data_IF_371808675689
#
_entry.id   IF_371808675689
#
_cell.length_a   1.000
_cell.length_b   1.000
_cell.length_c   1.000
_cell.angle_alpha   90.00
_cell.angle_beta   90.00
_cell.angle_gamma   90.00
#
_symmetry.space_group_name_H-M   'P 1'
#
loop_
_entity.id
_entity.type
_entity.pdbx_description
1 polymer ?
#
# COMPACT_ATOMS: atom_id res chain seq x y z
N UNK A 1 -25.26 16.87 7.89
CA UNK A 1 -24.78 15.75 8.95
C UNK A 1 -24.59 14.61 7.64
N UNK A 2 -23.54 13.28 8.34
CA UNK A 2 -23.26 12.11 7.37
C UNK A 2 -24.43 11.27 7.61
N UNK A 3 -24.90 10.69 6.75
CA UNK A 3 -26.31 9.50 7.26
C UNK A 3 -25.86 8.54 7.64
N UNK A 4 -26.48 8.19 8.86
CA UNK A 4 -26.20 6.87 9.59
C UNK A 4 -25.76 6.08 8.58
N UNK A 5 -26.53 5.40 7.63
CA UNK A 5 -25.78 4.31 6.59
C UNK A 5 -24.56 4.31 6.46
N UNK A 6 -24.08 5.61 6.48
CA UNK A 6 -23.06 5.69 5.69
C UNK A 6 -21.75 5.88 6.85
N UNK A 7 -21.96 6.27 7.90
CA UNK A 7 -21.00 6.45 9.30
C UNK A 7 -21.14 4.92 9.64
N UNK A 8 -22.03 4.00 9.93
CA UNK A 8 -22.00 2.74 10.00
C UNK A 8 -20.93 1.46 9.19
N UNK A 9 -21.54 1.61 7.78
CA UNK A 9 -20.24 1.73 6.60
C UNK A 9 -18.84 1.66 7.25
N UNK A 10 -18.63 3.29 7.04
CA UNK A 10 -17.60 3.59 7.38
C UNK A 10 -16.52 3.01 8.57
N UNK A 11 -17.67 2.77 9.60
CA UNK A 11 -16.94 2.26 10.66
C UNK A 11 -16.31 0.79 10.70
N UNK A 12 -17.42 -0.29 9.87
CA UNK A 12 -17.46 -1.44 9.64
C UNK A 12 -15.54 -1.68 9.12
N UNK A 13 -15.42 -0.75 8.34
CA UNK A 13 -14.13 -0.14 7.07
C UNK A 13 -12.79 0.09 8.45
N UNK A 14 -13.19 0.63 9.54
CA UNK A 14 -12.09 0.60 10.63
C UNK A 14 -12.40 2.13 10.61
N UNK A 15 -12.98 3.18 9.80
CA UNK A 15 -12.78 4.62 9.60
C UNK A 15 -13.89 5.02 10.41
N UNK A 16 -13.44 6.15 11.42
CA UNK A 16 -13.78 7.30 11.83
C UNK A 16 -14.67 8.07 11.48
N UNK A 17 -15.84 8.47 11.23
CA UNK A 17 -16.75 9.83 10.83
C UNK A 17 -16.26 11.03 11.46
N UNK A 18 -16.09 11.83 10.74
CA UNK A 18 -15.00 13.20 10.63
C UNK A 18 -16.30 14.27 10.44
N UNK A 19 -16.30 14.52 9.31
CA UNK A 19 -17.37 16.01 8.57
C UNK A 19 -18.17 15.21 7.11
N UNK A 20 -19.31 15.70 6.74
CA UNK A 20 -19.88 15.07 5.54
C UNK A 20 -19.26 14.58 4.81
N UNK A 21 -18.50 15.90 4.19
CA UNK A 21 -17.38 15.60 2.91
C UNK A 21 -16.06 14.70 3.03
N UNK A 22 -15.88 14.99 4.26
CA UNK A 22 -14.49 13.96 4.34
C UNK A 22 -15.31 12.31 4.35
N UNK A 23 -16.14 12.16 5.38
CA UNK A 23 -17.15 10.65 4.86
C UNK A 23 -17.13 10.24 3.25
N UNK A 24 -17.71 11.22 2.69
CA UNK A 24 -18.09 10.78 1.46
C UNK A 24 -16.97 10.62 0.43
N UNK A 25 -15.96 11.36 0.48
CA UNK A 25 -14.62 11.16 0.38
C UNK A 25 -13.94 9.50 0.51
N UNK A 26 -14.14 9.78 1.98
CA UNK A 26 -13.43 8.47 2.25
C UNK A 26 -14.42 7.00 1.62
N UNK A 27 -15.70 7.09 1.88
CA UNK A 27 -16.93 6.05 1.39
C UNK A 27 -16.60 5.83 0.31
N UNK A 28 -15.89 7.27 -1.07
CA UNK A 28 -16.32 6.37 -2.44
C UNK A 28 -14.65 5.76 -2.54
N UNK A 29 -13.78 6.54 -1.90
CA UNK A 29 -12.49 5.36 -2.20
C UNK A 29 -12.77 3.85 -1.38
N UNK A 30 -13.59 3.57 -0.82
CA UNK A 30 -14.09 2.25 -0.32
C UNK A 30 -14.95 1.35 -1.22
N UNK A 31 -15.47 2.51 -1.96
CA UNK A 31 -16.74 1.89 -2.81
C UNK A 31 -16.10 1.25 -4.16
N UNK A 32 -14.94 2.52 -4.73
CA UNK A 32 -14.07 2.48 -5.96
C UNK A 32 -12.63 2.17 -6.03
N UNK A 33 -11.93 1.90 -4.65
CA UNK A 33 -10.72 2.13 -4.73
C UNK A 33 -9.79 3.09 -4.61
N UNK A 34 -10.09 3.81 -5.25
CA UNK A 34 -9.56 5.60 -5.57
C UNK A 34 -9.92 6.50 -4.47
N UNK A 35 -8.71 7.34 -3.96
CA UNK A 35 -8.97 8.03 -3.01
C UNK A 35 -8.96 9.26 -3.83
N UNK A 36 -9.72 10.20 -3.03
CA UNK A 36 -10.11 11.72 -3.48
C UNK A 36 -9.42 12.87 -2.21
N UNK A 37 -9.66 13.99 -3.07
CA UNK A 37 -9.30 15.07 -2.19
C UNK A 37 -10.91 15.83 -2.26
N UNK A 38 -11.17 16.70 -1.31
CA UNK A 38 -11.83 17.94 -1.42
C UNK A 38 -11.62 19.11 -1.11
N UNK A 39 -11.41 19.70 -1.51
CA UNK A 39 -10.81 21.30 -0.98
C UNK A 39 -11.73 22.16 -1.15
N UNK A 40 -12.03 23.26 0.01
CA UNK A 40 -12.11 24.47 0.08
C UNK A 40 -12.25 25.23 -1.23
N UNK A 41 -12.90 25.56 -1.92
CA UNK A 41 -12.56 26.23 -3.34
C UNK A 41 -12.28 27.73 -3.31
N UNK A 42 -13.32 28.20 -2.27
CA UNK A 42 -12.77 29.79 -1.56
C UNK A 42 -11.30 30.03 -1.30
N UNK A 43 -10.79 29.17 -0.74
CA UNK A 43 -9.55 28.90 -0.44
C UNK A 43 -8.14 28.94 -1.46
N UNK A 44 -8.66 28.53 -2.50
CA UNK A 44 -7.28 28.26 -3.23
C UNK A 44 -7.47 29.41 -3.98
N UNK A 45 -5.94 29.67 -4.64
CA UNK A 45 -5.69 30.94 -4.80
C UNK A 45 -4.98 30.75 -6.46
N UNK A 46 -6.04 31.53 -7.45
CA UNK A 46 -5.88 31.00 -8.74
C UNK A 46 -6.56 29.53 -9.25
N UNK A 47 -5.44 28.91 -10.19
CA UNK A 47 -5.87 27.37 -10.57
C UNK A 47 -4.72 26.52 -9.38
N UNK A 48 -5.05 24.99 -9.77
CA UNK A 48 -4.32 23.90 -8.99
C UNK A 48 -3.08 23.77 -10.13
N UNK A 49 -2.25 23.49 -9.66
CA UNK A 49 -1.05 23.15 -10.84
C UNK A 49 -0.31 21.24 -9.79
N UNK A 50 0.24 20.51 -9.99
CA UNK A 50 0.13 19.37 -10.25
C UNK A 50 2.04 19.17 -10.78
N UNK A 51 3.04 19.22 -10.10
CA UNK A 51 3.82 19.20 -10.42
C UNK A 51 5.03 18.61 -9.02
N UNK A 52 6.13 18.03 -9.38
CA UNK A 52 7.41 18.27 -7.98
C UNK A 52 7.38 19.46 -7.44
N UNK A 53 7.56 19.15 -6.13
CA UNK A 53 7.98 20.26 -5.39
C UNK A 53 9.33 20.38 -5.74
N UNK A 54 9.28 21.81 -4.51
CA UNK A 54 11.01 22.58 -5.15
C UNK A 54 11.35 22.73 -3.48
N UNK A 55 12.79 22.72 -3.64
CA UNK A 55 13.69 22.79 -2.32
C UNK A 55 13.33 24.18 -1.57
N UNK A 56 13.01 23.76 0.07
CA UNK A 56 12.47 24.92 0.52
C UNK A 56 10.76 25.55 1.23
N UNK A 57 10.05 24.65 0.34
CA UNK A 57 8.87 24.65 0.30
C UNK A 57 8.27 23.95 1.84
N UNK A 58 7.19 24.18 2.17
CA UNK A 58 6.67 23.42 3.28
C UNK A 58 5.29 23.54 3.10
N UNK A 59 4.41 22.70 3.97
CA UNK A 59 3.11 22.25 3.92
C UNK A 59 2.77 21.57 5.44
N UNK A 60 2.13 22.28 6.25
CA UNK A 60 1.27 22.01 7.00
C UNK A 60 0.01 21.29 6.70
N UNK A 61 0.30 19.65 7.09
CA UNK A 61 -0.78 18.69 6.72
C UNK A 61 -2.06 18.66 7.66
N UNK A 62 -3.25 17.99 7.18
CA UNK A 62 -4.48 17.95 7.76
C UNK A 62 -4.11 17.07 9.16
N UNK A 63 -2.79 16.65 9.37
CA UNK A 63 -2.90 15.82 10.63
C UNK A 63 -1.31 17.09 11.60
N UNK A 64 -1.68 18.21 11.33
CA UNK A 64 -0.99 19.14 11.89
C UNK A 64 0.56 19.02 12.22
N UNK A 65 1.21 18.36 11.37
CA UNK A 65 2.52 18.51 10.92
C UNK A 65 2.92 19.03 9.91
N UNK A 66 3.85 19.44 10.32
CA UNK A 66 4.21 20.76 8.88
C UNK A 66 5.48 19.98 8.57
N UNK A 67 5.68 19.36 6.74
CA UNK A 67 6.55 18.81 6.16
C UNK A 67 7.48 19.54 5.30
N UNK A 68 8.65 19.86 5.64
CA UNK A 68 9.24 19.99 4.33
C UNK A 68 9.78 19.59 2.97
N UNK A 69 8.95 20.04 1.95
CA UNK A 69 8.99 19.25 0.40
C UNK A 69 10.18 19.72 -0.51
N UNK A 70 10.15 18.41 -1.34
CA UNK A 70 11.63 18.87 -2.32
C UNK A 70 11.22 18.05 -3.95
N UNK A 71 12.01 18.33 -4.76
CA UNK A 71 11.71 17.57 -6.44
C UNK A 71 11.80 16.13 -6.09
N UNK A 72 11.75 15.81 -5.40
CA UNK A 72 11.31 13.81 -5.10
C UNK A 72 9.81 13.46 -4.81
N UNK A 73 9.06 14.80 -4.15
CA UNK A 73 7.54 14.89 -3.41
C UNK A 73 7.23 15.14 -4.88
N UNK A 74 5.91 14.78 -5.41
CA UNK A 74 4.53 15.04 -6.04
C UNK A 74 3.82 15.86 -4.96
N UNK A 75 3.41 17.30 -5.76
CA UNK A 75 2.54 17.83 -4.62
C UNK A 75 1.42 18.87 -5.92
N UNK A 76 0.27 18.64 -5.08
CA UNK A 76 -0.72 19.85 -5.82
C UNK A 76 -0.30 21.07 -4.98
N UNK A 77 -0.30 22.30 -5.59
CA UNK A 77 -0.47 23.44 -5.52
C UNK A 77 -1.14 24.03 -5.97
N UNK A 78 -1.35 25.73 -5.41
CA UNK A 78 -1.95 27.07 -6.30
C UNK A 78 -0.82 27.64 -6.41
N UNK A 79 -0.99 29.04 -6.57
CA UNK A 79 -0.69 30.35 -7.44
C UNK A 79 0.57 30.90 -6.27
N UNK A 80 0.11 30.43 -4.71
CA UNK A 80 1.08 30.76 -3.62
C UNK A 80 1.93 30.35 -3.01
N UNK A 81 0.87 28.51 -2.98
CA UNK A 81 1.59 27.64 -1.93
C UNK A 81 1.58 26.03 -2.16
N UNK A 82 2.07 25.30 -1.61
CA UNK A 82 1.28 23.87 -1.56
C UNK A 82 0.26 23.21 -0.63
N UNK A 83 -0.75 22.65 -1.55
CA UNK A 83 -1.80 22.95 -0.77
C UNK A 83 -1.86 20.74 -0.51
N UNK A 84 -1.03 20.47 -1.06
CA UNK A 84 -1.11 18.61 -0.89
C UNK A 84 -0.12 17.91 -1.29
N UNK A 85 0.04 16.85 -0.43
CA UNK A 85 0.81 15.89 -1.14
C UNK A 85 0.65 14.92 -1.78
N UNK A 86 0.76 14.74 -3.08
CA UNK A 86 0.31 14.07 -4.59
C UNK A 86 -0.14 12.79 -3.72
N UNK A 87 -1.88 12.27 -3.98
CA UNK A 87 -1.91 11.11 -3.61
C UNK A 87 -1.21 10.68 -2.11
N UNK A 88 -1.41 11.19 -1.11
CA UNK A 88 -0.90 11.14 0.31
C UNK A 88 -1.49 11.81 1.73
N UNK A 89 -1.55 12.88 1.58
CA UNK A 89 -2.48 13.95 2.20
C UNK A 89 -2.45 15.05 1.72
N UNK A 90 -3.38 15.80 2.12
CA UNK A 90 -4.01 16.89 1.99
C UNK A 90 -3.14 18.11 3.05
N UNK A 91 -3.09 19.67 2.82
CA UNK A 91 -3.07 20.54 3.65
C UNK A 91 -3.99 21.29 4.52
N UNK A 92 -3.45 21.76 5.41
CA UNK A 92 -4.29 22.72 6.64
C UNK A 92 -5.10 23.91 5.86
N UNK A 93 -4.36 24.35 4.79
CA UNK A 93 -5.15 25.67 4.48
C UNK A 93 -6.53 25.97 3.52
N UNK A 94 -6.35 25.17 2.66
CA UNK A 94 -7.68 24.57 2.07
C UNK A 94 -8.51 23.12 2.09
N UNK A 95 -8.04 22.82 3.81
CA UNK A 95 -9.08 21.82 4.50
C UNK A 95 -10.62 21.97 4.34
N UNK A 96 -11.89 21.32 3.72
CA UNK A 96 -12.68 21.35 3.98
C UNK A 96 -13.27 21.73 5.76
N UNK A 97 -14.12 22.89 6.33
CA UNK A 97 -14.75 23.03 7.12
C UNK A 97 -16.39 22.50 7.35
N UNK A 98 -16.72 22.97 8.21
CA UNK A 98 -18.55 22.91 8.85
C UNK A 98 -19.11 24.67 8.03
N UNK A 99 -17.97 25.20 8.24
CA UNK A 99 -18.41 27.00 7.45
C UNK A 99 -18.25 26.70 5.58
N UNK A 100 -17.69 25.71 4.57
CA UNK A 100 -17.19 25.51 3.90
C UNK A 100 -18.57 25.68 2.95
N UNK A 101 -18.76 26.51 1.58
CA UNK A 101 -19.89 26.54 1.01
C UNK A 101 -19.56 25.86 -0.27
N UNK A 102 -18.30 26.59 -1.25
CA UNK A 102 -17.86 25.85 -2.40
C UNK A 102 -16.89 24.95 -2.25
N UNK A 103 -17.26 24.23 -2.90
CA UNK A 103 -15.76 22.72 -2.91
C UNK A 103 -15.46 22.42 -4.57
N UNK A 104 -13.69 22.25 -4.45
CA UNK A 104 -13.09 21.68 -5.70
C UNK A 104 -13.19 20.00 -5.29
N UNK A 105 -13.41 19.13 -5.54
CA UNK A 105 -13.23 17.72 -5.86
C UNK A 105 -11.97 17.17 -7.03
N UNK A 106 -11.02 17.07 -6.32
CA UNK A 106 -10.05 15.94 -7.44
C UNK A 106 -10.15 14.38 -7.08
N UNK A 107 -9.90 13.69 -8.14
CA UNK A 107 -9.95 12.43 -8.22
C UNK A 107 -8.60 12.42 -9.04
N UNK A 108 -7.70 11.87 -8.44
CA UNK A 108 -6.36 11.67 -9.47
C UNK A 108 -5.51 10.22 -9.86
N UNK A 109 -4.52 9.89 -10.71
CA UNK A 109 -4.50 8.87 -10.93
C UNK A 109 -2.35 9.43 -10.55
N UNK A 110 -2.23 8.35 -10.06
CA UNK A 110 -0.92 9.10 -9.22
C UNK A 110 0.05 7.85 -10.29
N UNK A 111 1.45 7.70 -10.54
CA UNK A 111 2.47 6.65 -10.85
C UNK A 111 3.02 6.43 -9.78
N UNK A 112 2.76 5.04 -9.18
CA UNK A 112 3.38 4.07 -7.76
C UNK A 112 4.20 4.86 -7.39
N UNK A 113 5.46 4.87 -8.32
CA UNK A 113 6.91 5.60 -7.98
C UNK A 113 6.87 6.43 -7.56
N UNK A 114 5.75 7.72 -7.94
CA UNK A 114 5.92 8.87 -7.31
C UNK A 114 5.63 9.04 -5.88
N UNK A 115 4.49 7.85 -5.39
CA UNK A 115 4.01 7.60 -4.30
C UNK A 115 4.43 6.89 -3.20
N UNK A 116 5.29 5.71 -4.16
CA UNK A 116 6.14 5.08 -2.78
C UNK A 116 7.11 5.18 -2.24
N UNK A 117 7.11 5.42 -0.73
CA UNK A 117 7.82 5.70 0.74
C UNK A 117 8.13 7.18 0.48
N UNK A 118 6.98 8.06 0.49
CA UNK A 118 7.14 9.25 0.57
C UNK A 118 6.50 9.31 1.49
N UNK A 119 4.93 8.23 2.09
CA UNK A 119 4.68 8.38 3.22
C UNK A 119 5.62 8.08 4.65
N UNK A 120 6.43 7.01 4.34
CA UNK A 120 7.20 6.20 5.27
C UNK A 120 8.90 7.69 5.37
N UNK A 121 8.47 8.26 4.73
CA UNK A 121 9.95 9.34 4.49
C UNK A 121 9.58 10.58 5.53
N UNK A 122 8.34 10.80 5.97
CA UNK A 122 7.72 11.65 6.54
C UNK A 122 6.76 10.92 7.87
N UNK A 123 6.93 9.63 8.24
CA UNK A 123 6.52 9.40 9.62
C UNK A 123 4.94 9.16 9.53
N UNK A 124 4.68 8.78 8.95
CA UNK A 124 3.11 8.43 8.83
C UNK A 124 2.66 7.64 7.66
N UNK A 125 1.41 6.79 7.70
CA UNK A 125 1.01 6.54 6.60
C UNK A 125 -0.43 6.60 6.42
N UNK A 126 -1.24 6.80 5.08
CA UNK A 126 -2.69 7.14 4.92
C UNK A 126 -3.04 5.94 4.01
N UNK A 127 -4.50 5.80 3.83
CA UNK A 127 -5.29 5.23 3.01
C UNK A 127 -5.26 5.34 1.76
N UNK A 128 -4.80 6.83 1.42
CA UNK A 128 -4.40 7.31 0.40
C UNK A 128 -3.27 7.23 -0.46
N UNK A 129 -2.31 7.27 0.54
CA UNK A 129 -0.90 6.61 0.45
C UNK A 129 -0.73 5.16 0.42
N UNK A 130 -1.42 4.46 0.41
CA UNK A 130 -1.07 2.49 1.01
C UNK A 130 -2.19 2.40 -0.51
N UNK A 131 -3.01 2.57 -0.97
CA UNK A 131 -3.54 2.62 -2.63
C UNK A 131 -2.90 2.85 -3.48
N UNK A 132 -2.39 4.15 -4.09
CA UNK A 132 -1.29 4.47 -5.23
C UNK A 132 -0.21 4.08 -5.02
N UNK A 133 0.75 3.42 -3.92
CA UNK A 133 1.68 3.23 -3.80
C UNK A 133 1.66 1.93 -4.71
N UNK A 134 0.57 1.12 -4.65
CA UNK A 134 0.49 -0.16 -5.28
C UNK A 134 -0.05 -0.01 -6.80
N UNK A 135 -0.69 1.26 -6.67
CA UNK A 135 -1.41 1.27 -8.14
C UNK A 135 -3.26 1.19 -7.97
N UNK A 136 -4.17 2.59 -8.71
CA UNK A 136 -5.25 2.87 -9.21
C UNK A 136 -5.57 2.89 -10.20
N UNK A 137 -6.91 2.59 -10.32
CA UNK A 137 -6.89 2.49 -11.86
C UNK A 137 -7.51 3.51 -12.30
N UNK A 138 -6.65 3.64 -13.54
CA UNK A 138 -6.70 5.03 -14.39
C UNK A 138 -8.09 5.18 -14.74
N UNK A 139 -9.11 4.47 -15.32
CA UNK A 139 -9.88 4.77 -16.26
C UNK A 139 -11.41 5.06 -15.88
N UNK A 140 -11.85 4.82 -14.39
CA UNK A 140 -12.61 5.44 -13.69
C UNK A 140 -12.22 6.88 -12.91
N UNK A 141 -11.84 7.84 -13.23
CA UNK A 141 -11.36 8.65 -12.94
C UNK A 141 -12.95 9.71 -12.52
N UNK A 142 -13.16 9.61 -14.11
CA UNK A 142 -14.78 10.41 -14.21
C UNK A 142 -15.82 10.08 -13.64
N UNK A 143 -16.26 8.57 -13.80
CA UNK A 143 -17.28 7.79 -12.92
C UNK A 143 -16.97 7.69 -11.27
N UNK A 144 -15.88 8.09 -10.61
CA UNK A 144 -15.46 8.63 -9.57
C UNK A 144 -16.07 10.02 -8.92
N UNK A 145 -15.65 10.59 -9.52
CA UNK A 145 -15.61 12.24 -9.81
C UNK A 145 -17.50 12.63 -9.73
N UNK A 146 -18.29 11.99 -10.64
CA UNK A 146 -19.66 11.90 -10.82
C UNK A 146 -20.69 11.52 -9.78
N UNK A 147 -19.77 10.02 -9.15
CA UNK A 147 -20.46 9.66 -7.97
C UNK A 147 -20.10 10.25 -6.98
N UNK A 148 -18.64 10.91 -6.61
CA UNK A 148 -19.28 11.48 -5.23
C UNK A 148 -19.58 13.32 -5.20
N UNK A 149 -19.64 13.74 -6.51
CA UNK A 149 -20.10 15.31 -6.70
C UNK A 149 -22.30 14.58 -6.39
N UNK A 150 -22.41 13.65 -7.15
CA UNK A 150 -23.66 12.87 -7.17
C UNK A 150 -24.07 13.30 -4.86
N UNK A 151 -22.79 12.09 -4.70
CA UNK A 151 -23.34 11.77 -2.68
C UNK A 151 -22.77 13.73 -2.37
N UNK A 152 -22.52 14.92 -2.64
CA UNK A 152 -22.42 15.80 -1.95
C UNK A 152 -23.61 16.51 -2.34
N UNK A 153 -24.07 16.55 -3.32
CA UNK A 153 -25.19 17.46 -3.61
C UNK A 153 -26.61 16.58 -2.91
N UNK A 154 -26.95 15.17 -2.51
CA UNK A 154 -27.66 14.49 -2.10
C UNK A 154 -27.22 14.61 -0.57
N UNK A 155 -26.41 14.82 -0.38
CA UNK A 155 -26.52 15.02 1.45
C UNK A 155 -25.72 16.24 2.00
N UNK A 156 -25.54 17.31 1.07
CA UNK A 156 -25.09 18.43 1.52
C UNK A 156 -25.38 19.14 0.81
N UNK A 157 -26.04 19.54 -0.40
CA UNK A 157 -26.53 20.23 -1.28
C UNK A 157 -27.70 20.70 -0.95
N UNK A 158 -28.54 22.00 -1.66
CA UNK A 158 -29.39 22.33 -1.31
C UNK A 158 -30.03 22.81 -2.83
N UNK A 159 -31.30 23.16 -2.87
CA UNK A 159 -31.97 23.71 -4.08
C UNK A 159 -30.85 24.41 -5.41
N UNK A 160 -30.33 25.22 -4.79
CA UNK A 160 -29.46 26.16 -5.53
C UNK A 160 -27.88 25.17 -5.53
N UNK A 161 -27.86 24.34 -5.30
CA UNK A 161 -26.40 23.29 -5.49
C UNK A 161 -26.00 23.86 -7.22
N UNK A 162 -25.17 23.67 -7.67
CA UNK A 162 -24.82 23.52 -8.86
C UNK A 162 -23.34 23.10 -8.77
N UNK A 163 -22.97 22.12 -10.38
CA UNK A 163 -22.20 21.75 -10.69
C UNK A 163 -21.36 22.42 -11.18
N UNK A 164 -19.84 22.36 -11.73
CA UNK A 164 -19.65 22.77 -12.57
C UNK A 164 -19.03 21.53 -13.62
N UNK A 165 -18.24 21.96 -14.57
CA UNK A 165 -18.35 20.92 -15.40
C UNK A 165 -16.53 20.29 -15.16
N UNK A 166 -16.65 18.92 -15.27
CA UNK A 166 -15.27 18.26 -15.04
C UNK A 166 -14.21 19.01 -16.16
N UNK A 167 -13.43 19.10 -15.40
CA UNK A 167 -11.89 19.14 -16.03
C UNK A 167 -10.86 17.89 -16.05
N UNK A 168 -11.13 16.87 -17.21
CA UNK A 168 -10.47 15.52 -17.28
C UNK A 168 -8.85 15.96 -17.95
N UNK A 169 -7.94 15.56 -17.11
CA UNK A 169 -6.58 15.93 -17.83
C UNK A 169 -5.79 14.75 -18.14
N UNK A 170 -5.69 14.34 -19.20
CA UNK A 170 -4.90 13.04 -19.27
C UNK A 170 -3.88 12.42 -19.95
N UNK A 171 -2.59 13.76 -19.54
CA UNK A 171 -1.63 13.99 -20.56
C UNK A 171 -0.40 12.39 -20.08
N UNK A 172 -0.38 11.88 -19.07
CA UNK A 172 0.11 10.43 -19.22
C UNK A 172 0.10 9.20 -18.52
N UNK A 173 -1.14 8.47 -18.76
CA UNK A 173 -1.74 7.51 -18.09
C UNK A 173 -0.92 6.22 -18.65
N UNK A 174 -1.01 5.05 -17.79
CA UNK A 174 -0.44 3.86 -18.19
C UNK A 174 -1.44 3.31 -19.41
N UNK A 175 -0.32 2.64 -20.31
CA UNK A 175 -0.75 1.69 -21.55
C UNK A 175 -0.88 0.36 -20.74
N UNK A 176 -1.53 -0.57 -20.99
CA UNK A 176 -1.55 -1.65 -20.46
C UNK A 176 -0.94 -2.99 -21.67
N UNK A 177 0.09 -3.56 -21.53
CA UNK A 177 0.82 -4.32 -21.73
C UNK A 177 0.47 -5.56 -22.01
N UNK A 178 0.28 -6.48 -23.06
CA UNK A 178 -0.18 -7.63 -23.13
C UNK A 178 0.83 -8.33 -22.43
N UNK A 179 0.58 -9.58 -22.12
CA UNK A 179 1.04 -10.55 -21.15
C UNK A 179 1.16 -12.05 -21.31
N UNK A 180 2.16 -12.78 -22.20
CA UNK A 180 2.31 -14.23 -22.42
C UNK A 180 2.12 -15.25 -21.80
N UNK A 181 1.39 -15.91 -21.14
CA UNK A 181 1.68 -17.65 -20.57
C UNK A 181 2.05 -18.61 -21.48
N UNK A 182 3.55 -19.31 -21.03
CA UNK A 182 3.58 -20.39 -21.66
C UNK A 182 2.80 -21.59 -20.97
N UNK A 183 1.83 -22.40 -21.59
CA UNK A 183 1.22 -23.58 -20.80
C UNK A 183 2.10 -24.60 -20.45
N UNK A 184 3.23 -24.64 -21.18
CA UNK A 184 4.34 -25.71 -20.58
C UNK A 184 4.88 -25.26 -19.37
N UNK A 185 5.13 -23.90 -19.10
CA UNK A 185 5.94 -23.40 -18.50
C UNK A 185 4.90 -23.00 -17.15
N UNK A 186 3.65 -22.62 -17.26
CA UNK A 186 3.08 -22.76 -16.09
C UNK A 186 2.67 -24.18 -15.86
N UNK A 187 2.21 -25.21 -16.65
CA UNK A 187 2.61 -26.78 -15.80
C UNK A 187 3.99 -27.09 -14.76
N UNK A 188 5.14 -26.58 -15.14
CA UNK A 188 6.22 -26.68 -14.85
C UNK A 188 6.45 -26.01 -13.69
N UNK A 189 6.00 -24.55 -13.43
CA UNK A 189 6.61 -24.20 -12.03
C UNK A 189 5.45 -24.53 -10.98
N UNK A 190 3.95 -24.46 -11.69
CA UNK A 190 2.78 -25.05 -10.85
C UNK A 190 3.24 -26.22 -10.13
N UNK A 191 3.74 -27.02 -10.78
CA UNK A 191 4.46 -28.86 -10.74
C UNK A 191 3.59 -30.07 -10.64
N UNK A 192 2.31 -29.34 -11.23
CA UNK A 192 1.23 -30.23 -11.92
C UNK A 192 0.52 -30.06 -13.48
N UNK A 193 0.23 -30.79 -14.24
CA UNK A 193 -0.75 -30.48 -15.45
C UNK A 193 -1.47 -29.65 -15.37
N UNK A 194 -0.96 -28.23 -16.53
CA UNK A 194 -2.14 -27.51 -16.64
C UNK A 194 -2.70 -27.27 -17.73
N UNK A 195 -3.89 -27.68 -18.88
CA UNK A 195 -3.76 -27.45 -19.93
C UNK A 195 -4.27 -26.35 -20.93
N UNK A 196 -4.36 -25.90 -21.77
CA UNK A 196 -4.54 -24.60 -22.23
C UNK A 196 -5.73 -24.00 -22.32
N UNK A 197 -7.21 -25.11 -22.18
CA UNK A 197 -8.51 -24.65 -21.83
C UNK A 197 -8.14 -24.28 -20.18
N UNK A 198 -7.67 -25.37 -19.44
CA UNK A 198 -7.85 -24.63 -18.33
C UNK A 198 -7.28 -23.14 -18.03
N UNK A 199 -6.46 -22.95 -18.58
CA UNK A 199 -5.97 -20.98 -18.20
C UNK A 199 -6.68 -20.23 -18.38
N UNK A 200 -6.98 -20.60 -19.92
CA UNK A 200 -7.93 -19.80 -20.48
C UNK A 200 -9.61 -19.63 -19.66
N UNK A 201 -10.07 -20.64 -19.36
CA UNK A 201 -11.37 -20.46 -18.40
C UNK A 201 -11.08 -19.75 -17.32
N UNK A 202 -9.89 -19.90 -16.36
CA UNK A 202 -9.42 -18.87 -15.59
C UNK A 202 -9.27 -17.40 -15.71
N UNK A 203 -8.80 -17.25 -16.87
CA UNK A 203 -8.51 -15.77 -16.94
C UNK A 203 -9.97 -15.53 -17.30
N UNK A 204 -11.05 -16.15 -18.09
CA UNK A 204 -12.59 -15.54 -18.60
C UNK A 204 -12.88 -15.68 -17.55
N UNK A 205 -12.91 -16.33 -16.21
CA UNK A 205 -13.58 -16.71 -14.75
C UNK A 205 -13.21 -14.92 -13.92
N UNK A 206 -11.79 -14.50 -14.40
CA UNK A 206 -11.46 -13.60 -13.82
C UNK A 206 -11.95 -11.86 -14.22
N UNK A 207 -12.55 -12.55 -15.85
CA UNK A 207 -12.42 -11.36 -16.30
C UNK A 207 -11.86 -10.39 -17.46
N UNK A 208 -10.55 -11.30 -17.27
CA UNK A 208 -9.12 -11.35 -17.89
C UNK A 208 -9.29 -11.20 -19.46
N UNK A 209 -9.58 -10.22 -20.30
CA UNK A 209 -9.20 -10.67 -22.13
C UNK A 209 -8.16 -11.40 -22.49
N UNK A 210 -8.46 -12.33 -23.10
CA UNK A 210 -7.44 -13.03 -23.66
C UNK A 210 -7.41 -14.10 -24.73
N UNK A 211 -6.13 -14.27 -25.59
CA UNK A 211 -6.20 -14.59 -27.01
C UNK A 211 -5.37 -16.29 -26.97
N UNK A 212 -5.66 -16.92 -27.55
CA UNK A 212 -5.46 -18.22 -27.42
C UNK A 212 -3.78 -18.39 -28.60
N UNK A 213 -2.82 -18.65 -28.58
CA UNK A 213 -1.90 -19.29 -29.23
C UNK A 213 -1.24 -20.38 -29.30
N UNK A 214 -0.79 -21.38 -30.10
CA UNK A 214 0.00 -22.53 -29.79
C UNK A 214 0.09 -22.84 -28.84
N UNK A 215 0.12 -23.56 -27.66
CA UNK A 215 0.36 -23.81 -26.25
C UNK A 215 0.67 -22.25 -25.60
N UNK A 216 -0.21 -21.51 -25.47
CA UNK A 216 0.43 -20.01 -25.04
C UNK A 216 -1.17 -19.46 -24.79
N UNK A 217 -1.69 -18.78 -24.09
CA UNK A 217 -2.37 -17.70 -23.88
C UNK A 217 -2.03 -16.53 -23.73
N UNK A 218 -2.27 -15.43 -24.20
CA UNK A 218 -1.98 -13.68 -23.97
C UNK A 218 -3.28 -13.26 -23.52
N UNK A 219 -2.86 -12.41 -22.06
CA UNK A 219 -3.85 -12.05 -21.35
C UNK A 219 -3.24 -10.38 -21.79
N UNK A 220 -4.27 -9.23 -21.98
CA UNK A 220 -4.33 -7.49 -22.20
C UNK A 220 -4.97 -7.95 -20.78
N UNK A 221 -4.06 -7.24 -19.52
CA UNK A 221 -4.55 -7.08 -18.25
C UNK A 221 -5.36 -5.89 -18.38
N UNK A 222 -6.73 -5.66 -17.82
CA UNK A 222 -7.57 -4.63 -17.51
C UNK A 222 -6.66 -3.20 -16.85
N UNK A 223 -7.29 -2.16 -16.73
CA UNK A 223 -6.47 -1.13 -15.95
C UNK A 223 -6.42 -0.93 -14.65
N UNK A 224 -7.48 -1.64 -13.92
CA UNK A 224 -7.53 -2.08 -12.48
C UNK A 224 -6.88 -3.31 -12.12
N UNK A 225 -5.46 -4.14 -12.45
CA UNK A 225 -5.10 -5.38 -12.72
C UNK A 225 -3.29 -4.84 -12.95
N UNK A 226 -3.12 -3.72 -12.39
CA UNK A 226 -1.91 -3.25 -12.50
C UNK A 226 -0.81 -4.28 -12.20
N UNK A 227 -0.69 -5.34 -11.27
CA UNK A 227 0.04 -6.18 -10.58
C UNK A 227 -0.09 -7.14 -11.89
N UNK A 228 -0.22 -7.61 -12.78
CA UNK A 228 -0.30 -8.25 -13.94
C UNK A 228 0.79 -7.66 -15.16
N UNK A 229 1.78 -8.11 -14.59
CA UNK A 229 3.33 -7.59 -15.39
C UNK A 229 3.82 -8.43 -16.24
N UNK A 230 4.56 -9.57 -15.55
CA UNK A 230 5.13 -10.58 -16.39
C UNK A 230 4.02 -12.08 -16.22
N UNK A 231 4.95 -12.83 -16.79
CA UNK A 231 3.83 -14.47 -17.26
C UNK A 231 3.85 -14.81 -15.97
N UNK A 232 4.85 -14.65 -14.69
CA UNK A 232 4.66 -15.06 -13.44
C UNK A 232 3.20 -14.94 -12.71
N UNK A 233 2.73 -13.77 -13.29
CA UNK A 233 1.83 -13.12 -12.50
C UNK A 233 0.61 -14.06 -12.97
N UNK A 234 0.43 -14.09 -14.45
CA UNK A 234 -0.35 -15.23 -14.89
C UNK A 234 -0.55 -16.44 -14.34
N UNK A 235 0.77 -17.11 -14.02
CA UNK A 235 1.28 -18.63 -13.34
C UNK A 235 0.25 -18.35 -12.30
N UNK A 236 0.47 -17.32 -11.35
CA UNK A 236 0.01 -17.29 -10.06
C UNK A 236 -1.60 -17.49 -9.84
N UNK A 237 -2.19 -16.41 -11.10
CA UNK A 237 -3.40 -16.33 -11.17
C UNK A 237 -4.11 -18.11 -10.92
N UNK A 238 -3.20 -19.15 -12.47
CA UNK A 238 -3.43 -20.26 -12.61
C UNK A 238 -3.88 -20.74 -11.27
N UNK A 239 -2.95 -20.99 -10.83
CA UNK A 239 -2.78 -21.66 -9.68
C UNK A 239 -3.37 -21.13 -8.54
N UNK A 240 -3.64 -20.17 -8.25
CA UNK A 240 -4.69 -19.78 -7.57
C UNK A 240 -6.25 -19.84 -7.67
N UNK A 241 -6.69 -19.84 -8.79
CA UNK A 241 -8.15 -20.17 -9.31
C UNK A 241 -8.04 -21.64 -8.76
N UNK A 242 -7.23 -22.85 -9.97
CA UNK A 242 -7.02 -24.06 -9.50
C UNK A 242 -7.18 -25.04 -8.42
N UNK A 243 -6.35 -24.09 -7.43
CA UNK A 243 -6.62 -24.26 -5.85
C UNK A 243 -4.86 -24.82 -5.00
N UNK A 244 -4.78 -23.90 -4.43
CA UNK A 244 -3.47 -24.35 -3.78
C UNK A 244 -3.83 -25.97 -3.19
N UNK A 245 -4.64 -26.22 -2.60
CA UNK A 245 -4.87 -27.37 -2.26
C UNK A 245 -5.03 -28.85 -3.27
N UNK A 246 -4.72 -28.69 -4.68
CA UNK A 246 -4.55 -29.45 -5.71
C UNK A 246 -3.02 -29.72 -6.42
N UNK A 247 -2.40 -28.95 -5.73
CA UNK A 247 -0.74 -28.67 -5.26
C UNK A 247 -0.05 -29.73 -4.72
N UNK A 248 1.22 -30.72 -5.82
CA UNK A 248 1.77 -32.34 -5.03
C UNK A 248 2.64 -31.38 -4.21
N UNK A 249 2.36 -32.69 -2.75
CA UNK A 249 3.25 -32.17 -1.73
C UNK A 249 4.21 -33.15 -1.82
N UNK A 250 5.22 -32.81 -3.37
CA UNK A 250 6.07 -34.02 -3.01
C UNK A 250 7.58 -33.41 -1.76
N UNK A 251 8.27 -34.58 -1.33
CA UNK A 251 9.67 -33.95 -1.01
C UNK A 251 10.40 -34.29 -1.57
N UNK A 252 11.50 -32.99 -1.62
CA UNK A 252 13.03 -32.78 -2.68
C UNK A 252 13.71 -33.72 -2.28
N UNK A 253 13.84 -34.23 -3.74
CA UNK A 253 15.29 -35.67 -3.18
C UNK A 253 16.78 -34.65 -4.06
N UNK A 254 17.47 -35.21 -2.56
CA UNK A 254 18.41 -34.43 -2.57
C UNK A 254 19.33 -35.87 -2.12
N UNK A 255 20.86 -35.63 -2.71
CA UNK A 255 21.79 -36.74 -2.66
C UNK A 255 21.96 -36.91 -1.07
N UNK A 256 22.31 -38.13 -0.42
CA UNK A 256 22.41 -38.37 0.84
C UNK A 256 24.01 -38.57 0.41
N UNK A 257 24.56 -37.15 1.08
CA UNK A 257 26.59 -37.05 1.38
C UNK A 257 26.21 -37.30 3.02
N UNK A 258 26.74 -38.65 3.31
CA UNK A 258 27.33 -38.72 5.02
C UNK A 258 28.25 -37.92 5.21
N UNK A 259 27.98 -36.72 6.20
CA UNK A 259 29.24 -36.12 7.01
C UNK A 259 29.60 -37.03 8.12
N UNK A 260 30.96 -37.05 8.16
CA UNK A 260 31.01 -37.69 9.79
C UNK A 260 31.80 -36.38 10.55
N UNK A 261 30.87 -36.66 11.43
CA UNK A 261 30.88 -35.35 12.45
C UNK A 261 32.08 -36.28 13.32
N UNK A 262 32.79 -35.22 13.51
CA UNK A 262 34.15 -35.47 14.67
C UNK A 262 33.29 -35.98 16.00
N UNK A 263 34.16 -37.16 16.64
CA UNK A 263 33.49 -37.71 17.62
C UNK A 263 34.31 -36.83 19.38
N UNK A 264 35.17 -35.89 19.16
CA UNK A 264 35.42 -34.53 20.16
C UNK A 264 34.00 -33.46 19.78
N UNK A 265 32.97 -33.20 19.14
CA UNK A 265 32.08 -32.50 18.74
C UNK A 265 31.31 -32.70 20.03
N UNK A 266 31.45 -31.60 21.17
CA UNK A 266 30.35 -31.45 21.86
C UNK A 266 29.44 -30.06 21.40
N UNK A 267 28.19 -30.93 21.77
CA UNK A 267 26.65 -29.57 21.25
C UNK A 267 26.64 -29.30 22.35
N UNK A 268 25.53 -28.36 22.18
CA UNK A 268 25.54 -27.34 23.33
C UNK A 268 24.46 -27.67 24.25
N UNK A 269 23.81 -29.02 23.66
CA UNK A 269 23.02 -29.51 24.80
C UNK A 269 23.12 -30.83 25.52
N UNK A 270 24.69 -30.72 25.27
CA UNK A 270 25.93 -31.92 26.32
C UNK A 270 26.10 -30.81 27.36
N UNK A 271 26.66 -29.56 26.97
CA UNK A 271 27.19 -28.68 27.98
C UNK A 271 25.96 -27.97 28.90
N UNK A 272 24.64 -28.25 28.29
CA UNK A 272 23.67 -27.11 29.17
C UNK A 272 23.34 -28.63 30.07
N UNK A 273 22.95 -29.75 29.66
CA UNK A 273 23.08 -31.30 30.41
C UNK A 273 24.13 -31.40 31.65
N UNK A 274 25.57 -30.79 31.26
CA UNK A 274 26.40 -31.22 32.35
C UNK A 274 26.65 -30.13 32.77
N UNK A 275 25.95 -28.61 32.61
CA UNK A 275 25.81 -27.81 33.53
C UNK A 275 24.85 -27.71 34.56
N UNK A 276 23.54 -28.31 34.52
CA UNK A 276 22.65 -28.46 35.25
C UNK A 276 22.84 -29.83 36.22
N UNK A 277 23.79 -30.71 35.61
CA UNK A 277 24.06 -32.25 36.72
C UNK A 277 25.20 -31.24 37.88
N UNK A 278 25.56 -30.10 37.61
CA UNK A 278 26.79 -29.47 38.39
C UNK A 278 25.68 -29.53 39.50
N UNK A 279 24.75 -28.96 39.53
CA UNK A 279 23.44 -28.05 40.02
C UNK A 279 22.97 -26.67 39.70
N UNK A 280 23.46 -26.56 38.47
CA UNK A 280 22.89 -25.12 37.91
C UNK A 280 21.99 -24.87 37.01
N UNK A 281 21.24 -23.67 37.46
CA UNK A 281 19.69 -23.92 36.83
C UNK A 281 20.23 -22.80 35.77
N UNK A 282 19.31 -23.20 34.05
CA UNK A 282 19.17 -21.63 33.31
C UNK A 282 18.64 -21.27 33.50
N UNK A 283 18.27 -20.64 33.01
CA UNK A 283 17.62 -19.19 33.07
C UNK A 283 17.71 -18.21 31.40
N UNK A 284 16.67 -17.84 31.09
CA UNK A 284 16.37 -17.82 29.58
C UNK A 284 16.31 -16.14 29.59
N UNK A 285 17.35 -15.52 29.35
CA UNK A 285 17.56 -14.26 29.83
C UNK A 285 17.33 -13.08 27.99
N UNK A 286 16.67 -11.93 28.45
CA UNK A 286 16.84 -10.78 27.52
C UNK A 286 18.01 -11.00 26.52
N UNK A 287 18.34 -10.74 25.06
CA UNK A 287 19.52 -10.27 24.43
C UNK A 287 20.26 -9.12 24.50
N UNK A 288 18.73 -7.79 24.82
CA UNK A 288 18.76 -6.48 24.57
C UNK A 288 18.23 -5.86 26.31
N UNK A 289 19.72 -5.07 26.84
CA UNK A 289 19.06 -4.58 28.37
C UNK A 289 19.46 -3.33 27.91
N UNK A 290 19.51 -2.58 29.19
CA UNK A 290 19.43 -0.94 29.78
C UNK A 290 21.29 -1.04 29.45
N UNK A 291 21.92 -0.16 29.00
CA UNK A 291 23.17 0.33 29.25
C UNK A 291 23.98 0.20 30.30
N UNK A 292 23.44 0.87 31.52
CA UNK A 292 23.63 0.92 32.80
C UNK A 292 23.69 -0.21 33.21
N UNK A 293 22.51 -1.07 33.22
CA UNK A 293 22.83 -2.90 33.31
C UNK A 293 24.08 -3.59 33.04
N UNK A 294 24.12 -3.30 31.98
CA UNK A 294 25.98 -4.07 31.32
C UNK A 294 27.06 -2.95 32.12
N UNK A 295 27.22 -1.86 32.27
CA UNK A 295 28.53 -0.82 33.01
C UNK A 295 28.21 -1.49 34.48
N UNK A 296 26.91 -1.42 34.75
CA UNK A 296 27.05 -1.30 36.61
C UNK A 296 27.18 -2.93 37.17
N UNK A 297 26.49 -4.21 36.45
CA UNK A 297 26.37 -5.15 37.10
C UNK A 297 26.79 -5.94 36.60
N UNK A 298 27.37 -6.23 34.98
CA UNK A 298 27.72 -6.81 34.29
C UNK A 298 29.75 -6.65 33.91
N UNK A 299 29.82 -5.17 34.82
CA UNK A 299 31.53 -4.71 33.89
C UNK A 299 31.89 -4.27 33.14
N UNK A 300 30.83 -4.21 31.85
CA UNK A 300 30.65 -4.06 30.23
C UNK A 300 31.14 -2.49 29.87
N UNK A 301 32.15 -1.93 30.01
CA UNK A 301 31.92 -0.60 29.38
C UNK A 301 31.76 0.23 28.07
N UNK A 302 31.48 -0.83 27.38
CA UNK A 302 31.83 -0.40 25.81
C UNK A 302 30.77 -1.52 25.44
N UNK A 303 29.51 -2.21 25.33
CA UNK A 303 28.71 -3.03 25.21
C UNK A 303 28.59 -2.89 23.87
N UNK A 304 28.02 -3.26 22.58
CA UNK A 304 27.49 -3.49 21.25
C UNK A 304 25.97 -2.58 21.66
N UNK A 305 25.85 -1.12 20.94
CA UNK A 305 25.00 -0.54 20.64
C UNK A 305 23.53 -0.64 19.76
N UNK A 306 22.47 -0.88 19.68
CA UNK A 306 21.90 -0.81 18.75
C UNK A 306 21.46 0.56 18.16
N UNK A 307 21.62 0.43 16.54
CA UNK A 307 20.80 1.78 15.79
C UNK A 307 19.49 2.30 16.17
N UNK A 308 18.81 1.02 16.25
CA UNK A 308 17.50 1.10 16.27
C UNK A 308 16.68 0.15 17.02
N UNK A 309 16.82 0.22 18.71
CA UNK A 309 16.43 -0.54 20.03
C UNK A 309 14.92 -0.21 19.69
N UNK A 310 14.39 -1.64 19.92
CA UNK A 310 13.04 -1.94 20.29
C UNK A 310 11.84 -0.87 21.51
N UNK A 311 13.13 -0.55 22.33
CA UNK A 311 12.42 0.10 23.43
C UNK A 311 13.85 0.73 23.82
N UNK A 312 13.83 2.10 24.90
CA UNK A 312 14.92 2.43 24.88
C UNK A 312 15.94 2.22 25.82
N UNK A 313 15.33 1.54 27.04
CA UNK A 313 16.10 0.63 27.85
C UNK A 313 16.60 -0.61 27.04
N UNK A 314 16.12 -0.96 25.78
CA UNK A 314 17.30 -2.48 25.66
C UNK A 314 17.99 -1.94 24.49
N UNK A 315 18.77 -1.17 24.31
CA UNK A 315 19.18 -0.58 23.54
C UNK A 315 20.86 -0.68 23.73
N UNK A 316 21.72 -1.83 24.14
CA UNK A 316 22.65 -2.67 23.90
C UNK A 316 22.70 -3.88 23.95
N UNK A 317 23.62 -4.60 23.98
CA UNK A 317 23.68 -6.08 23.75
C UNK A 317 24.91 -6.57 24.09
#
# INVERSE_FOLDING_TARGET
>A
ATPAWMVDRLARCGQRSVTALVDISNYVMFEYGRPSHIFDLDRIHGGLDVRWGRAGEQLKLLNGNTVSVDESVGVIADEREVESLAGIMGGDATAVSDDTQNVYVEAAFWWPDAVAGRSRRFNFSTDAGHRFERGVDPELTVAHIERISQLIIDICGTPATACGPIDDQQPNLPQPQPVTLRVARASKVIGMPVSQPQCVDVFRRLGLPCAEGEGTVTVTPPAYRFDLRIEEDLIEEVARIVGYQQLPETAPLAPIVPRVGSESRRDRFGVRRAMAALGYLETINFSFVDEAWERDLAGNPDPIRLLNPIASQMNVM
#
